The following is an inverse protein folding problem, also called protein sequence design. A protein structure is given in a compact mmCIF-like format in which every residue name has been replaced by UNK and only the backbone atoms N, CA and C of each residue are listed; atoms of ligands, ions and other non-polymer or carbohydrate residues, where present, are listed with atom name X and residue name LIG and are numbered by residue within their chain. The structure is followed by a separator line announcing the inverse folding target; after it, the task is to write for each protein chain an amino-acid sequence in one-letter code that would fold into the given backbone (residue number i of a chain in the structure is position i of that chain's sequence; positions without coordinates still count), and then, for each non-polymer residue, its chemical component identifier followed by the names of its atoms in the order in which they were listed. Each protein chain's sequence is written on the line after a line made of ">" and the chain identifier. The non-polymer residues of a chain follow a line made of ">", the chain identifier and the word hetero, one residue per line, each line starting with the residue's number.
data_IF_530719625826
#
_entry.id   IF_530719625826
#
_cell.length_a   1.000
_cell.length_b   1.000
_cell.length_c   1.000
_cell.angle_alpha   90.00
_cell.angle_beta   90.00
_cell.angle_gamma   90.00
#
_symmetry.space_group_name_H-M   'P 1'
#
loop_
_entity.id
_entity.type
_entity.pdbx_description
1 polymer ?
#
# COMPACT_ATOMS: atom_id res chain seq x y z
N UNK A 1 10.43 -14.28 0.90
CA UNK A 1 9.30 -13.84 1.76
C UNK A 1 8.72 -12.91 0.95
N UNK A 2 7.26 -12.90 0.21
CA UNK A 2 6.43 -12.20 0.15
C UNK A 2 5.75 -10.93 0.71
N UNK A 3 6.07 -9.41 0.33
CA UNK A 3 5.54 -8.66 1.34
C UNK A 3 4.75 -8.04 0.12
N UNK A 4 3.19 -7.91 0.76
CA UNK A 4 2.41 -6.81 0.60
C UNK A 4 2.29 -6.19 0.69
N UNK A 5 2.76 -4.56 0.51
CA UNK A 5 2.92 -3.20 0.78
C UNK A 5 1.35 -2.48 0.28
N UNK A 6 0.64 -1.59 1.48
CA UNK A 6 -0.61 -0.96 1.00
C UNK A 6 -0.64 -0.08 1.86
N UNK A 7 -1.29 0.98 0.58
CA UNK A 7 -1.29 2.38 1.02
C UNK A 7 -2.78 2.49 0.73
N UNK A 8 -3.39 2.83 2.30
CA UNK A 8 -4.83 2.38 2.59
C UNK A 8 -5.36 3.81 1.85
N UNK A 9 -6.77 3.83 1.43
CA UNK A 9 -7.67 4.72 0.77
C UNK A 9 -7.81 4.24 -0.51
N UNK A 10 -8.99 5.22 -1.56
CA UNK A 10 -9.29 5.26 -2.50
C UNK A 10 -8.66 6.03 -3.40
N UNK A 11 -7.85 6.12 -3.50
CA UNK A 11 -6.17 6.94 -4.47
C UNK A 11 -5.00 6.32 -3.72
N UNK A 12 -4.84 5.07 -2.72
CA UNK A 12 -3.63 4.43 -2.39
C UNK A 12 -3.35 3.50 -3.54
N UNK A 13 -2.55 2.61 -3.17
CA UNK A 13 -1.77 1.28 -4.07
C UNK A 13 -2.06 -0.02 -3.25
N UNK A 14 -1.77 -0.84 -3.82
CA UNK A 14 -1.22 -2.38 -3.22
C UNK A 14 0.10 -2.55 -4.14
N UNK A 15 1.22 -2.60 -3.36
CA UNK A 15 2.42 -3.39 -4.00
C UNK A 15 2.68 -4.95 -3.67
N UNK A 16 2.77 -5.63 -4.90
CA UNK A 16 3.18 -7.25 -4.91
C UNK A 16 4.98 -6.87 -4.94
N UNK A 17 5.66 -7.30 -3.60
CA UNK A 17 6.78 -7.56 -3.76
C UNK A 17 7.66 -8.41 -2.99
N UNK A 18 8.63 -9.17 -3.65
CA UNK A 18 9.46 -10.51 -3.13
C UNK A 18 10.80 -10.28 -3.94
N UNK A 19 11.35 -10.77 -2.22
CA UNK A 19 12.53 -11.32 -2.42
C UNK A 19 13.22 -10.38 -3.15
N UNK A 20 13.32 -9.01 -1.98
CA UNK A 20 14.07 -7.22 -3.18
C UNK A 20 13.65 -6.87 -4.18
N UNK A 21 12.27 -7.35 -4.80
CA UNK A 21 11.94 -7.16 -6.23
C UNK A 21 10.69 -6.79 -6.37
N UNK A 22 10.15 -5.42 -6.91
CA UNK A 22 8.45 -5.63 -7.12
C UNK A 22 7.90 -6.49 -8.49
N UNK A 23 7.34 -7.11 -8.02
CA UNK A 23 5.98 -8.21 -8.95
C UNK A 23 5.69 -7.56 -9.25
N UNK A 24 4.27 -6.77 -8.81
CA UNK A 24 3.46 -5.90 -9.37
C UNK A 24 2.79 -4.81 -8.73
N UNK A 25 2.16 -3.80 -8.61
CA UNK A 25 1.98 -2.52 -8.57
C UNK A 25 0.35 -2.06 -9.29
N UNK A 26 -0.50 -2.57 -8.08
CA UNK A 26 -1.72 -1.67 -8.46
C UNK A 26 -2.10 -0.48 -7.99
N UNK A 27 -3.32 0.16 -8.55
CA UNK A 27 -4.00 1.17 -7.69
C UNK A 27 -5.16 0.44 -7.25
N UNK A 28 -5.38 0.97 -6.27
CA UNK A 28 -6.90 0.45 -5.39
C UNK A 28 -7.69 0.35 -6.01
N UNK A 29 -8.34 -0.84 -5.79
CA UNK A 29 -9.50 -1.15 -6.79
C UNK A 29 -10.55 -0.35 -6.03
N UNK A 30 -11.53 0.19 -6.58
CA UNK A 30 -12.47 1.40 -6.34
C UNK A 30 -14.23 0.76 -6.79
N UNK A 31 -14.71 1.05 -6.50
CA UNK A 31 -16.08 1.01 -7.18
C UNK A 31 -17.14 2.24 -6.64
N UNK A 32 -18.29 2.16 -7.25
CA UNK A 32 -19.22 3.70 -7.10
C UNK A 32 -20.23 2.92 -5.88
N UNK A 33 -20.29 3.92 -4.70
CA UNK A 33 -21.19 3.61 -4.05
C UNK A 33 -22.30 4.54 -4.18
N UNK A 34 -23.24 4.49 -4.13
CA UNK A 34 -24.86 5.35 -3.90
C UNK A 34 -25.02 6.44 -5.10
N UNK A 35 -25.52 7.38 -5.17
CA UNK A 35 -26.60 8.36 -5.79
C UNK A 35 -26.01 9.39 -6.65
N UNK A 36 -24.34 9.68 -5.89
CA UNK A 36 -23.73 10.53 -6.01
C UNK A 36 -22.16 9.84 -6.87
N UNK A 37 -22.11 8.85 -7.13
CA UNK A 37 -20.58 8.65 -7.77
C UNK A 37 -19.18 8.77 -7.24
N UNK A 38 -20.23 8.44 -5.55
CA UNK A 38 -18.96 8.07 -4.68
C UNK A 38 -18.09 6.73 -4.95
N UNK A 39 -16.46 7.02 -4.71
CA UNK A 39 -15.77 5.93 -4.65
C UNK A 39 -15.47 5.37 -3.28
N UNK A 40 -15.16 3.77 -3.38
CA UNK A 40 -15.27 3.35 -1.77
C UNK A 40 -14.17 2.50 -2.89
N UNK A 41 -13.37 1.31 -1.60
CA UNK A 41 -12.64 0.27 -1.97
C UNK A 41 -13.10 -0.84 -2.45
N UNK A 42 -12.84 -1.42 -3.25
CA UNK A 42 -13.41 -2.48 -3.89
C UNK A 42 -12.80 -4.17 -3.42
N UNK A 43 -13.71 -4.38 -1.67
CA UNK A 43 -13.10 -5.51 -1.11
C UNK A 43 -13.11 -6.94 -1.91
N UNK A 44 -14.06 -6.78 -2.72
CA UNK A 44 -13.46 -8.55 -3.53
C UNK A 44 -12.91 -8.24 -5.08
N UNK A 45 -12.85 -7.12 -5.40
CA UNK A 45 -11.51 -6.68 -6.20
C UNK A 45 -10.06 -7.05 -5.50
N UNK A 46 -10.03 -6.48 -4.58
CA UNK A 46 -8.99 -6.48 -3.37
C UNK A 46 -8.89 -8.28 -3.00
N UNK A 47 -9.56 -8.73 -3.03
CA UNK A 47 -9.17 -10.37 -2.30
C UNK A 47 -8.95 -11.07 -3.45
N UNK A 48 -9.62 -10.85 -4.94
CA UNK A 48 -9.50 -11.54 -6.06
C UNK A 48 -7.62 -11.22 -6.31
N UNK A 49 -7.36 -9.93 -6.64
CA UNK A 49 -5.99 -9.60 -6.75
C UNK A 49 -4.86 -10.33 -6.06
N UNK A 50 -5.10 -9.75 -4.33
CA UNK A 50 -4.32 -10.33 -3.43
C UNK A 50 -4.06 -12.15 -4.15
N UNK A 51 -5.70 -12.95 -3.96
CA UNK A 51 -5.32 -14.32 -4.31
C UNK A 51 -4.56 -14.81 -5.52
N UNK A 52 -4.84 -14.07 -6.57
CA UNK A 52 -3.93 -14.20 -8.05
C UNK A 52 -2.52 -14.56 -7.45
N UNK A 53 -1.83 -13.76 -6.47
CA UNK A 53 -0.29 -13.33 -6.19
C UNK A 53 -0.32 -14.49 -5.09
N UNK A 54 -1.04 -14.85 -4.33
CA UNK A 54 -0.58 -15.70 -3.18
C UNK A 54 -0.18 -17.01 -3.10
N UNK A 55 -1.41 -17.54 -4.55
CA UNK A 55 -1.47 -18.99 -4.66
C UNK A 55 -0.69 -19.64 -4.91
N UNK A 56 0.65 -19.13 -4.80
CA UNK A 56 2.17 -20.02 -5.18
C UNK A 56 3.21 -19.90 -4.00
N UNK A 57 2.66 -19.19 -3.00
CA UNK A 57 3.52 -18.83 -1.84
C UNK A 57 3.00 -19.60 -0.74
N UNK A 58 3.56 -20.01 -0.13
CA UNK A 58 3.46 -20.61 1.73
C UNK A 58 3.11 -19.23 2.14
N UNK A 59 2.01 -19.19 2.95
CA UNK A 59 1.85 -18.65 4.17
C UNK A 59 2.59 -17.70 4.97
N UNK A 60 2.77 -18.85 5.74
CA UNK A 60 4.06 -18.23 6.48
C UNK A 60 5.51 -17.54 5.97
N UNK A 61 5.39 -17.07 4.85
CA UNK A 61 6.68 -16.68 4.05
C UNK A 61 5.50 -15.13 3.39
N UNK A 62 4.38 -14.84 3.95
CA UNK A 62 3.77 -13.89 3.79
C UNK A 62 3.42 -12.88 4.86
N UNK A 63 3.83 -11.49 4.24
CA UNK A 63 3.76 -10.42 5.13
C UNK A 63 3.00 -9.22 4.73
N UNK A 64 2.19 -8.68 5.07
CA UNK A 64 1.12 -7.64 4.84
C UNK A 64 2.13 -6.29 5.95
N UNK A 65 2.27 -5.23 5.03
CA UNK A 65 2.27 -3.94 5.42
C UNK A 65 1.42 -3.32 5.13
N UNK A 66 0.70 -2.76 6.10
CA UNK A 66 -0.32 -2.12 6.06
C UNK A 66 0.11 0.05 6.56
N UNK A 67 0.28 1.08 5.48
CA UNK A 67 0.15 1.94 6.13
C UNK A 67 -0.78 2.49 7.43
N UNK A 68 -0.39 2.88 8.19
CA UNK A 68 -1.33 3.21 10.18
C UNK A 68 -1.75 4.28 9.70
N UNK A 69 -3.26 4.17 9.29
CA UNK A 69 -4.30 5.22 9.58
C UNK A 69 -5.07 5.91 10.57
N UNK A 70 -4.51 6.81 10.77
CA UNK A 70 -5.10 7.33 12.28
C UNK A 70 -5.72 8.62 12.10
N UNK A 71 -6.78 8.72 12.71
CA UNK A 71 -7.90 9.98 12.83
C UNK A 71 -6.76 11.37 12.86
N UNK A 72 -7.11 12.36 12.20
CA UNK A 72 -6.49 13.56 12.94
C UNK A 72 -7.54 14.66 13.25
N UNK A 73 -6.79 15.47 13.81
CA UNK A 73 -7.61 16.85 13.70
C UNK A 73 -7.80 17.86 12.83
N UNK A 74 -9.00 18.67 12.70
CA UNK A 74 -9.03 19.44 11.59
C UNK A 74 -9.49 18.72 10.33
N UNK A 75 -9.71 17.37 10.19
CA UNK A 75 -10.11 16.21 9.31
C UNK A 75 -11.95 16.59 9.00
N UNK A 76 -12.27 16.52 7.72
CA UNK A 76 -13.63 16.91 7.95
C UNK A 76 -14.23 14.93 7.97
N UNK A 77 -15.03 15.52 8.88
CA UNK A 77 -16.10 13.62 9.64
C UNK A 77 -16.11 12.65 8.38
N UNK A 78 -17.36 13.33 7.34
CA UNK A 78 -16.84 12.43 6.47
C UNK A 78 -15.77 11.75 5.85
N UNK A 79 -14.90 12.76 5.51
CA UNK A 79 -13.60 12.37 4.94
C UNK A 79 -12.81 10.92 5.63
N UNK A 80 -12.87 11.07 7.36
CA UNK A 80 -12.32 10.45 8.37
C UNK A 80 -13.28 9.47 8.49
N UNK A 81 -14.54 8.90 8.41
CA UNK A 81 -15.44 8.31 7.92
C UNK A 81 -15.17 7.13 7.08
N UNK A 82 -15.14 7.71 5.82
CA UNK A 82 -14.69 6.85 4.52
C UNK A 82 -13.11 6.19 5.01
N UNK A 83 -12.46 6.85 5.18
CA UNK A 83 -10.76 6.63 4.80
C UNK A 83 -10.82 5.16 6.14
N UNK A 84 -11.33 5.28 7.11
CA UNK A 84 -11.65 4.16 7.91
C UNK A 84 -12.27 2.69 7.89
N UNK A 85 -13.72 3.17 6.89
CA UNK A 85 -14.27 1.71 6.48
C UNK A 85 -13.45 1.51 5.51
N UNK A 86 -12.59 2.16 4.26
CA UNK A 86 -11.45 1.73 3.41
C UNK A 86 -10.32 0.79 4.33
N UNK A 87 -9.87 1.67 5.10
CA UNK A 87 -8.80 0.73 6.26
C UNK A 87 -9.46 -0.40 7.11
N UNK A 88 -10.49 -0.38 7.72
CA UNK A 88 -11.45 -1.71 7.80
C UNK A 88 -11.58 -2.91 6.87
N UNK A 89 -12.15 -2.27 5.64
CA UNK A 89 -12.30 -3.27 4.67
C UNK A 89 -10.77 -4.28 4.40
N UNK A 90 -9.37 -3.40 3.95
CA UNK A 90 -8.29 -4.11 4.11
C UNK A 90 -7.97 -4.59 5.12
N UNK A 91 -7.93 -4.18 6.28
CA UNK A 91 -7.93 -5.37 7.45
C UNK A 91 -9.13 -6.64 7.84
N UNK A 92 -9.95 -6.62 7.11
CA UNK A 92 -11.09 -7.31 7.03
C UNK A 92 -10.59 -8.50 6.11
N UNK A 93 -10.15 -8.05 5.01
CA UNK A 93 -9.92 -9.21 3.76
C UNK A 93 -8.75 -9.79 4.31
N UNK A 94 -7.47 -8.82 4.91
CA UNK A 94 -6.32 -9.85 4.88
C UNK A 94 -6.57 -10.42 6.50
N UNK A 95 -7.56 -10.22 7.27
CA UNK A 95 -7.80 -11.25 8.51
C UNK A 95 -8.86 -12.67 8.36
N UNK A 96 -10.10 -12.60 7.50
CA UNK A 96 -10.72 -13.63 6.06
C UNK A 96 -9.81 -14.26 5.74
N UNK A 97 -8.21 -14.25 4.80
CA UNK A 97 -7.53 -14.61 4.34
C UNK A 97 -6.01 -15.25 5.22
N UNK A 98 -6.58 -15.13 6.49
CA UNK A 98 -5.56 -15.35 8.00
C UNK A 98 -4.10 -14.91 7.40
N UNK A 99 -3.74 -13.82 6.78
CA UNK A 99 -2.45 -12.83 6.36
C UNK A 99 -2.06 -12.10 7.49
N UNK A 100 -0.39 -12.50 8.11
CA UNK A 100 0.17 -11.65 9.19
C UNK A 100 -0.38 -10.34 8.81
N UNK A 101 -0.29 -9.11 9.62
CA UNK A 101 -0.71 -7.99 9.02
C UNK A 101 0.46 -7.14 10.37
N UNK A 102 1.17 -5.98 9.20
CA UNK A 102 2.13 -5.38 10.32
C UNK A 102 1.52 -4.22 9.49
N UNK A 103 1.56 -2.88 10.72
CA UNK A 103 1.46 -1.20 10.44
C UNK A 103 2.34 -0.37 10.52
N UNK A 104 2.49 0.13 9.88
CA UNK A 104 4.03 0.99 9.72
C UNK A 104 3.48 2.26 9.60
N UNK A 105 4.01 3.60 10.63
CA UNK A 105 3.45 5.00 10.76
C UNK A 105 3.69 5.56 9.36
N UNK A 106 3.32 6.49 8.44
CA UNK A 106 3.93 7.27 7.64
C UNK A 106 4.86 7.91 8.00
N UNK A 107 5.78 8.34 9.01
CA UNK A 107 6.80 9.11 9.69
C UNK A 107 7.76 8.04 9.87
N UNK A 108 7.52 6.99 9.71
CA UNK A 108 8.79 6.00 10.27
C UNK A 108 9.50 5.48 8.52
N UNK A 109 8.40 5.32 8.06
CA UNK A 109 9.29 4.67 6.15
C UNK A 109 9.56 5.95 5.59
N UNK A 110 8.81 7.28 5.80
CA UNK A 110 9.48 8.32 5.27
C UNK A 110 10.23 9.19 5.63
N UNK A 111 10.69 9.01 6.80
CA UNK A 111 12.03 9.51 7.32
C UNK A 111 13.23 8.57 6.78
N UNK A 112 12.88 7.10 7.03
CA UNK A 112 13.90 5.89 6.06
C UNK A 112 14.18 6.17 4.90
N UNK A 113 13.33 7.09 4.02
CA UNK A 113 13.74 7.39 2.75
C UNK A 113 13.99 8.33 2.40
N UNK A 114 14.13 9.34 3.70
CA UNK A 114 14.48 11.00 3.73
C UNK A 114 12.97 11.46 2.89
N UNK A 115 11.90 11.37 3.11
CA UNK A 115 10.99 12.20 2.36
C UNK A 115 10.32 12.77 3.43
N UNK A 116 10.40 13.15 4.97
CA UNK A 116 9.79 13.94 5.71
C UNK A 116 9.86 15.27 5.03
N UNK A 117 8.79 15.87 4.85
CA UNK A 117 8.79 17.48 4.46
C UNK A 117 8.79 17.61 3.00
N UNK A 118 9.23 16.66 1.90
CA UNK A 118 9.36 16.36 0.72
C UNK A 118 7.68 16.63 -0.17
N UNK A 119 8.05 17.36 -1.58
CA UNK A 119 7.26 17.63 -2.00
C UNK A 119 6.06 15.86 -2.69
N UNK A 120 4.54 16.50 -3.01
CA UNK A 120 4.28 15.47 -3.41
C UNK A 120 4.51 14.11 -4.51
N UNK A 121 5.68 14.80 -5.25
CA UNK A 121 6.10 13.48 -6.13
C UNK A 121 7.44 13.44 -5.86
N UNK A 122 7.69 13.40 -4.39
CA UNK A 122 9.19 12.82 -4.20
C UNK A 122 9.25 11.03 -3.55
N UNK A 123 8.43 10.80 -3.05
CA UNK A 123 8.03 9.34 -3.09
C UNK A 123 7.85 8.39 -4.92
N UNK A 124 7.88 9.11 -6.05
CA UNK A 124 7.86 8.59 -7.17
C UNK A 124 9.12 8.76 -7.61
N UNK A 125 9.86 9.90 -7.78
CA UNK A 125 11.52 9.80 -7.80
C UNK A 125 12.18 8.87 -6.99
N UNK A 126 12.02 8.87 -5.85
CA UNK A 126 12.52 7.98 -4.68
C UNK A 126 12.40 6.41 -5.35
N UNK A 127 11.01 6.07 -5.80
CA UNK A 127 10.89 4.65 -5.86
C UNK A 127 11.78 4.40 -6.90
N UNK A 128 11.97 5.17 -8.15
CA UNK A 128 12.43 5.35 -9.96
C UNK A 128 13.83 4.76 -8.37
N UNK A 129 14.53 5.77 -8.37
CA UNK A 129 16.04 5.70 -8.32
C UNK A 129 16.34 4.21 -7.39
N UNK A 130 15.56 3.71 -6.50
CA UNK A 130 16.03 2.37 -5.71
C UNK A 130 15.21 1.16 -7.24
N UNK A 131 14.49 1.26 -7.38
CA UNK A 131 13.80 0.53 -8.56
C UNK A 131 13.97 1.05 -10.40
N UNK A 132 15.37 1.14 -10.64
CA UNK A 132 15.19 1.81 -12.25
C UNK A 132 14.52 1.15 -13.07
N UNK A 133 14.55 -0.86 -12.70
CA UNK A 133 13.73 -1.31 -13.76
C UNK A 133 12.36 -1.17 -13.95
N UNK A 134 11.80 -1.04 -13.03
CA UNK A 134 10.29 -0.19 -12.89
C UNK A 134 10.19 0.68 -13.12
N UNK A 135 10.80 2.22 -13.54
CA UNK A 135 10.71 3.39 -13.87
C UNK A 135 9.69 3.65 -14.50
N UNK A 136 9.61 2.88 -16.06
CA UNK A 136 8.27 2.85 -17.24
C UNK A 136 7.06 2.91 -16.73
N UNK A 137 6.88 2.28 -15.40
CA UNK A 137 5.70 1.80 -14.57
C UNK A 137 5.63 2.88 -13.89
N UNK A 138 6.10 4.25 -13.58
CA UNK A 138 6.63 5.56 -12.74
C UNK A 138 6.38 6.54 -13.10
N UNK A 139 6.73 6.54 -15.32
CA UNK A 139 7.06 7.47 -15.23
C UNK A 139 6.53 8.48 -15.66
N UNK A 140 4.67 8.94 -15.31
CA UNK A 140 4.00 9.95 -15.18
C UNK A 140 3.42 10.04 -13.92
N UNK A 141 3.29 11.82 -13.88
CA UNK A 141 3.08 11.97 -12.42
C UNK A 141 1.91 11.02 -11.58
N UNK A 142 1.23 11.41 -12.24
CA UNK A 142 -0.30 10.36 -11.81
C UNK A 142 0.14 8.81 -11.22
N UNK A 143 1.27 8.56 -11.61
CA UNK A 143 1.74 7.22 -11.64
C UNK A 143 2.33 7.26 -9.98
N UNK A 144 2.32 8.18 -9.21
CA UNK A 144 2.96 8.60 -8.03
C UNK A 144 2.32 7.86 -6.88
N UNK A 145 0.95 7.83 -7.16
CA UNK A 145 0.19 6.82 -6.45
C UNK A 145 0.24 5.20 -6.05
N UNK A 146 1.63 4.72 -7.13
CA UNK A 146 1.99 3.87 -6.93
C UNK A 146 3.53 3.57 -5.51
N UNK A 147 3.75 4.60 -6.14
CA UNK A 147 5.37 5.24 -5.50
C UNK A 147 5.44 4.72 -3.64
N UNK A 148 3.94 5.25 -3.16
CA UNK A 148 4.15 5.24 -1.42
C UNK A 148 3.77 3.39 -1.19
N UNK A 149 2.69 2.68 -1.88
CA UNK A 149 2.92 1.13 -1.52
C UNK A 149 4.27 0.21 -1.84
N UNK A 150 5.25 0.70 -3.22
CA UNK A 150 6.53 0.39 -3.38
C UNK A 150 7.35 0.61 -1.75
N UNK A 151 7.26 1.70 -1.87
CA UNK A 151 8.31 2.35 -0.49
C UNK A 151 7.80 1.50 0.76
N UNK A 152 6.34 1.51 0.97
CA UNK A 152 5.98 1.04 2.60
C UNK A 152 6.98 -0.98 2.41
N UNK A 153 6.15 -1.37 1.26
CA UNK A 153 6.87 -2.47 1.00
C UNK A 153 8.49 -2.88 1.20
N UNK A 154 9.29 -1.73 0.47
CA UNK A 154 10.82 -2.07 0.65
C UNK A 154 11.33 -1.85 2.05
N UNK A 155 10.70 -0.51 2.13
CA UNK A 155 11.06 -0.38 4.12
C UNK A 155 11.23 -1.30 5.15
N UNK A 156 9.97 -2.42 4.65
CA UNK A 156 9.73 -3.84 5.48
C UNK A 156 10.88 -4.63 5.48
N UNK A 157 10.74 -4.95 3.77
CA UNK A 157 11.93 -5.55 3.59
C UNK A 157 13.46 -5.75 4.01
N UNK A 158 13.90 -3.66 3.64
CA UNK A 158 15.14 -3.92 4.82
C UNK A 158 15.04 -3.43 5.97
N UNK A 159 14.33 -3.10 6.74
CA UNK A 159 14.43 -3.33 8.14
C UNK A 159 14.28 -4.52 8.39
N UNK A 160 13.67 -5.57 8.17
CA UNK A 160 13.19 -6.95 8.41
C UNK A 160 14.43 -7.96 8.72
N UNK A 161 14.95 -7.55 7.42
CA UNK A 161 16.76 -8.53 7.24
C UNK A 161 17.52 -8.07 8.30
N UNK A 162 17.54 -6.77 8.87
CA UNK A 162 18.65 -6.19 10.10
C UNK A 162 18.46 -6.82 11.00
N UNK A 163 16.93 -6.74 11.34
CA UNK A 163 16.76 -7.70 13.01
C UNK A 163 17.04 -9.17 12.82
N UNK A 164 17.14 -10.45 12.12
CA UNK A 164 17.49 -11.14 11.50
C UNK A 164 19.18 -11.35 11.58
#
# INVERSE_FOLDING_TARGET
>A
MLIIGIDPGISGSICFFKDGNILDVIEMPTMTEGKKNKRQVNGSQIYNEILKIIKKVEKQEIRVVIEKVSAMPGQGVTSMFNFGQSFGILKGICSAMQLPMYFVRPAKWKKYFNLINSEKDASRTRAIEIFPYFSSQLSKKKDSIKADAILIASFYYETYKIED
#
